data_IF_363372244637
#
_entry.id   IF_363372244637
#
_cell.length_a   1.000
_cell.length_b   1.000
_cell.length_c   1.000
_cell.angle_alpha   90.00
_cell.angle_beta   90.00
_cell.angle_gamma   90.00
#
_symmetry.space_group_name_H-M   'P 1'
#
loop_
_entity.id
_entity.type
_entity.pdbx_description
1 polymer ?
#
# COMPACT_ATOMS: atom_id res chain seq x y z
N UNK A 1 16.59 2.01 5.80
CA UNK A 1 15.33 1.93 5.14
C UNK A 1 14.86 0.31 4.91
N UNK A 2 13.85 -0.28 5.21
CA UNK A 2 13.51 -1.41 5.25
C UNK A 2 13.13 -1.10 3.74
N UNK A 3 13.97 -2.84 3.48
CA UNK A 3 13.88 -3.60 1.89
C UNK A 3 12.59 -3.76 1.09
N UNK A 4 11.55 -3.96 1.85
CA UNK A 4 10.19 -3.89 1.52
C UNK A 4 9.59 -2.43 1.01
N UNK A 5 9.77 -1.96 1.66
CA UNK A 5 9.29 -0.32 1.71
C UNK A 5 10.15 0.29 0.74
N UNK A 6 11.66 -0.19 0.86
CA UNK A 6 12.42 0.28 -0.66
C UNK A 6 11.64 -0.26 -2.15
N UNK A 7 11.65 -1.56 -2.37
CA UNK A 7 10.53 -1.85 -3.12
C UNK A 7 8.94 -1.57 -3.47
N UNK A 8 8.38 -0.78 -2.43
CA UNK A 8 7.09 0.00 -2.39
C UNK A 8 7.65 1.46 -3.21
N UNK A 9 8.44 1.68 -2.88
CA UNK A 9 9.48 3.25 -3.44
C UNK A 9 9.62 3.27 -4.99
N UNK A 10 10.50 1.72 -5.30
CA UNK A 10 10.71 1.45 -6.91
C UNK A 10 9.14 1.20 -7.39
N UNK A 11 8.43 0.82 -7.23
CA UNK A 11 6.96 0.70 -7.93
C UNK A 11 6.11 1.82 -8.04
N UNK A 12 6.34 2.88 -6.92
CA UNK A 12 5.81 4.49 -7.15
C UNK A 12 6.75 4.76 -7.78
N UNK A 13 8.35 5.16 -8.12
CA UNK A 13 8.93 6.15 -8.59
C UNK A 13 8.97 5.11 -10.22
N UNK A 14 8.28 3.85 -10.60
CA UNK A 14 8.40 3.50 -11.92
C UNK A 14 6.70 3.93 -12.26
N UNK A 15 5.77 3.96 -11.98
CA UNK A 15 4.25 4.73 -12.07
C UNK A 15 4.44 6.23 -12.21
N UNK A 16 5.38 6.96 -11.55
CA UNK A 16 6.28 8.15 -11.90
C UNK A 16 6.36 8.82 -13.18
N UNK A 17 7.27 7.88 -13.73
CA UNK A 17 7.84 7.59 -14.52
C UNK A 17 7.29 7.43 -16.42
N UNK A 18 5.78 6.62 -15.83
CA UNK A 18 5.08 5.92 -16.61
C UNK A 18 3.79 7.25 -16.66
N UNK A 19 4.24 8.62 -16.18
CA UNK A 19 3.21 9.40 -16.02
C UNK A 19 1.74 9.43 -15.05
N UNK A 20 1.79 8.31 -14.09
CA UNK A 20 0.63 8.30 -13.01
C UNK A 20 1.24 8.91 -12.05
N UNK A 21 0.06 8.93 -10.63
CA UNK A 21 0.50 9.19 -9.25
C UNK A 21 1.21 8.44 -9.02
N UNK A 22 2.40 9.13 -7.88
CA UNK A 22 3.88 8.16 -7.41
C UNK A 22 3.20 7.21 -6.42
N UNK A 23 2.35 6.42 -6.35
CA UNK A 23 2.40 5.12 -5.33
C UNK A 23 2.28 4.17 -5.54
N UNK A 24 3.04 3.46 -4.49
CA UNK A 24 3.39 1.76 -4.78
C UNK A 24 3.45 1.18 -3.21
N UNK A 25 2.95 -0.28 -3.55
CA UNK A 25 2.85 -1.21 -2.39
C UNK A 25 3.28 -2.24 -2.73
N UNK A 26 3.96 -3.13 -1.79
CA UNK A 26 4.25 -4.67 -1.78
C UNK A 26 3.34 -5.12 -0.42
N UNK A 27 2.91 -6.47 -0.73
CA UNK A 27 2.46 -7.14 0.32
C UNK A 27 3.00 -8.65 0.40
N UNK A 28 3.97 -8.37 1.79
CA UNK A 28 4.67 -9.70 2.16
C UNK A 28 4.38 -10.79 2.96
N UNK A 29 4.53 -12.09 2.70
CA UNK A 29 4.32 -13.32 3.53
C UNK A 29 6.05 -14.00 3.86
N UNK A 30 6.23 -14.37 5.16
CA UNK A 30 7.15 -14.76 5.83
C UNK A 30 8.48 -14.24 5.38
N UNK A 31 8.64 -12.83 5.01
CA UNK A 31 9.83 -12.57 4.42
C UNK A 31 10.14 -12.55 2.92
N UNK A 32 9.03 -12.77 2.38
CA UNK A 32 8.90 -13.21 0.58
C UNK A 32 7.78 -11.88 0.41
N UNK A 33 7.84 -11.33 -1.22
CA UNK A 33 7.04 -10.09 -1.63
C UNK A 33 6.20 -11.79 -2.36
N UNK A 34 4.95 -11.39 -2.15
CA UNK A 34 3.74 -12.28 -2.48
C UNK A 34 2.51 -11.51 -3.74
N UNK A 35 3.00 -10.12 -3.37
CA UNK A 35 2.05 -8.93 -4.45
C UNK A 35 3.25 -7.59 -4.57
N UNK A 36 3.50 -6.93 -5.95
CA UNK A 36 3.44 -5.98 -5.82
C UNK A 36 2.38 -4.97 -6.73
N UNK A 37 2.33 -3.72 -6.25
CA UNK A 37 1.67 -3.00 -6.83
C UNK A 37 2.18 -1.35 -6.49
N UNK A 38 1.52 -1.02 -8.17
CA UNK A 38 1.89 0.87 -8.32
C UNK A 38 0.19 0.98 -8.66
N UNK A 39 0.42 2.46 -8.58
CA UNK A 39 -1.01 3.53 -8.66
C UNK A 39 -0.62 3.14 -10.33
N UNK A 40 -1.63 2.56 -11.36
CA UNK A 40 -1.81 2.02 -12.24
C UNK A 40 -3.14 3.08 -13.14
N UNK A 41 -3.92 3.81 -12.15
CA UNK A 41 -5.45 4.41 -12.32
C UNK A 41 -5.59 5.01 -14.40
N UNK A 42 -4.63 5.52 -14.80
CA UNK A 42 -3.97 6.41 -16.20
C UNK A 42 -3.73 5.09 -16.97
N UNK A 43 -2.49 4.33 -16.60
CA UNK A 43 -2.22 3.63 -17.39
C UNK A 43 -3.38 2.21 -17.75
N UNK A 44 -4.39 1.94 -16.94
CA UNK A 44 -4.70 0.66 -16.73
C UNK A 44 -6.67 1.27 -17.44
N UNK A 45 -6.39 2.74 -17.72
CA UNK A 45 -8.06 3.57 -17.46
C UNK A 45 -9.13 2.93 -16.48
N UNK A 46 -8.34 2.28 -15.49
CA UNK A 46 -9.52 1.47 -14.06
C UNK A 46 -9.39 2.69 -13.02
N UNK A 47 -10.43 3.30 -12.52
CA UNK A 47 -10.17 3.96 -11.22
C UNK A 47 -10.09 3.10 -9.99
N UNK A 48 -9.88 1.75 -10.03
CA UNK A 48 -9.89 0.71 -8.99
C UNK A 48 -8.32 0.56 -8.35
N UNK A 49 -7.21 0.76 -9.80
CA UNK A 49 -5.98 0.27 -10.08
C UNK A 49 -4.86 1.43 -8.84
N UNK A 50 -5.17 0.98 -7.62
CA UNK A 50 -4.24 1.21 -6.64
C UNK A 50 -3.75 1.13 -6.38
N UNK A 51 -2.12 1.47 -6.11
CA UNK A 51 -0.92 0.60 -5.41
C UNK A 51 -1.07 -0.80 -4.57
N UNK A 52 -2.15 -0.36 -3.37
CA UNK A 52 -2.51 -1.36 -2.78
C UNK A 52 -3.37 -2.27 -2.78
N UNK A 53 -4.33 -1.98 -3.56
CA UNK A 53 -5.14 -2.97 -4.36
C UNK A 53 -4.66 -3.68 -5.43
N UNK A 54 -3.88 -3.55 -6.48
CA UNK A 54 -3.36 -3.86 -6.93
C UNK A 54 -1.62 -4.71 -6.61
N UNK A 55 -1.41 -4.45 -5.32
CA UNK A 55 -0.43 -5.56 -4.82
C UNK A 55 -1.26 -6.60 -4.38
N UNK A 56 -2.70 -6.67 -3.60
CA UNK A 56 -3.80 -7.64 -3.63
C UNK A 56 -3.91 -8.09 -4.70
N UNK A 57 -4.14 -7.46 -5.69
CA UNK A 57 -4.76 -8.45 -7.17
C UNK A 57 -3.37 -9.40 -8.10
N UNK A 58 -2.22 -8.82 -7.50
CA UNK A 58 -1.10 -9.60 -7.95
C UNK A 58 -0.61 -10.68 -7.25
N UNK A 59 -0.75 -10.54 -5.83
CA UNK A 59 -1.18 -11.61 -4.93
C UNK A 59 -2.15 -12.75 -5.32
N UNK A 60 -3.00 -12.51 -6.34
CA UNK A 60 -3.94 -13.65 -6.64
C UNK A 60 -4.82 -14.10 -5.28
N UNK A 61 -5.29 -15.19 -5.68
CA UNK A 61 -6.13 -16.02 -4.65
C UNK A 61 -5.19 -16.88 -3.61
N UNK A 62 -5.98 -16.74 -2.44
CA UNK A 62 -4.87 -16.98 -1.59
C UNK A 62 -5.93 -17.90 -0.45
N UNK A 63 -5.52 -18.98 0.55
CA UNK A 63 -5.90 -19.40 1.49
C UNK A 63 -6.28 -18.73 2.76
N UNK A 64 -5.88 -17.46 3.21
CA UNK A 64 -6.07 -16.41 4.04
C UNK A 64 -4.69 -15.40 3.84
N UNK A 65 -5.02 -14.01 4.35
CA UNK A 65 -4.11 -12.80 4.24
C UNK A 65 -3.52 -13.11 5.56
N UNK A 66 -4.34 -13.34 6.63
CA UNK A 66 -3.72 -13.52 8.12
C UNK A 66 -2.24 -13.13 8.28
N UNK A 67 -1.33 -13.54 7.24
CA UNK A 67 -0.13 -14.02 7.78
C UNK A 67 0.94 -13.07 7.43
N UNK A 68 0.31 -11.54 6.38
CA UNK A 68 0.51 -10.83 5.62
C UNK A 68 1.10 -9.53 5.96
N UNK A 69 1.98 -8.93 5.44
CA UNK A 69 2.20 -7.72 6.12
C UNK A 69 1.93 -6.85 4.63
N UNK A 70 1.17 -5.68 4.34
CA UNK A 70 1.15 -5.00 3.34
C UNK A 70 2.26 -3.74 4.25
N UNK A 71 2.90 -2.83 2.78
CA UNK A 71 3.75 -2.35 2.89
C UNK A 71 3.66 -1.05 1.84
N UNK A 72 3.50 0.09 2.13
CA UNK A 72 2.83 1.29 1.43
C UNK A 72 3.46 2.54 1.18
N UNK A 73 3.71 3.36 0.45
CA UNK A 73 4.74 4.32 -0.03
C UNK A 73 3.12 5.73 0.40
N UNK A 74 2.48 5.61 0.99
CA UNK A 74 1.18 6.50 1.34
C UNK A 74 0.54 6.15 2.11
N UNK A 75 0.15 6.46 3.15
CA UNK A 75 -0.99 6.43 4.00
C UNK A 75 -3.01 5.45 2.98
N UNK A 76 -3.08 4.49 3.20
CA UNK A 76 -3.89 3.64 2.63
C UNK A 76 -5.44 4.72 2.55
N UNK A 77 -6.05 5.07 1.32
CA UNK A 77 -7.71 5.82 1.30
C UNK A 77 -8.15 4.69 1.71
N UNK A 78 -9.58 5.22 2.01
CA UNK A 78 -10.52 4.34 2.47
C UNK A 78 -11.16 3.03 1.91
N UNK A 79 -11.14 3.25 0.34
CA UNK A 79 -11.07 1.97 -0.20
C UNK A 79 -9.91 0.50 -0.34
N UNK A 80 -8.78 1.70 -0.31
CA UNK A 80 -7.56 0.76 0.35
C UNK A 80 -7.77 -0.51 1.85
N UNK A 81 -8.01 1.19 2.46
CA UNK A 81 -8.40 0.20 3.94
C UNK A 81 -9.34 -0.61 3.91
N UNK A 82 -11.04 -0.50 3.27
CA UNK A 82 -11.97 -1.51 3.35
C UNK A 82 -11.19 -2.80 2.41
N UNK A 83 -10.74 -2.75 1.78
CA UNK A 83 -9.49 -3.99 1.09
C UNK A 83 -9.12 -5.05 1.91
N UNK A 84 -7.73 -4.28 2.47
CA UNK A 84 -7.42 -4.15 3.97
C UNK A 84 -7.81 -5.40 5.09
N UNK A 85 -8.87 -4.55 5.07
CA UNK A 85 -9.94 -4.91 6.69
C UNK A 85 -10.52 -6.40 5.85
N UNK A 86 -10.80 -6.50 4.78
CA UNK A 86 -11.55 -7.33 3.79
C UNK A 86 -11.02 -8.45 3.98
N UNK A 87 -9.84 -8.77 3.56
CA UNK A 87 -8.82 -9.68 3.24
C UNK A 87 -8.04 -10.01 4.72
N UNK A 88 -8.52 -8.96 6.24
CA UNK A 88 -7.85 -9.71 7.09
C UNK A 88 -6.15 -9.07 7.76
N UNK A 89 -5.63 -8.65 6.19
CA UNK A 89 -4.53 -8.33 6.56
C UNK A 89 -4.05 -7.40 7.95
N UNK A 90 -3.17 -8.20 8.76
CA UNK A 90 -3.15 -7.61 10.27
C UNK A 90 -2.54 -6.56 9.97
N UNK A 91 -1.19 -6.20 9.37
CA UNK A 91 -0.39 -5.14 9.84
C UNK A 91 0.02 -4.25 8.39
N UNK A 92 -0.28 -2.72 8.54
CA UNK A 92 0.41 -2.32 7.26
C UNK A 92 1.06 -1.29 7.92
N UNK A 93 2.65 -0.93 7.15
CA UNK A 93 3.59 0.14 7.20
C UNK A 93 4.06 1.30 5.93
N UNK A 94 3.72 2.35 6.61
CA UNK A 94 3.44 3.49 6.05
C UNK A 94 4.31 4.05 6.24
N UNK A 95 4.56 4.58 4.43
CA UNK A 95 6.06 5.75 4.40
C UNK A 95 5.77 6.95 4.77
N UNK A 96 4.42 7.17 3.90
CA UNK A 96 3.94 9.13 4.52
C UNK A 96 2.42 8.99 4.87
N UNK A 97 2.16 9.85 5.68
CA UNK A 97 0.96 9.90 6.16
C UNK A 97 0.74 11.44 6.38
N UNK A 98 -0.12 12.13 6.57
CA UNK A 98 -0.87 13.06 6.60
C UNK A 98 -2.15 13.55 7.52
N UNK A 99 -2.86 14.53 8.22
CA UNK A 99 -3.97 14.52 9.07
C UNK A 99 -5.26 13.87 8.88
N UNK A 100 -5.14 14.21 6.57
CA UNK A 100 -6.59 13.91 6.11
C UNK A 100 -6.90 12.77 6.21
N UNK A 101 -5.80 11.62 6.53
CA UNK A 101 -5.90 10.11 6.50
C UNK A 101 -6.61 9.45 7.99
N UNK A 102 -6.84 10.64 8.59
CA UNK A 102 -7.47 9.75 9.86
C UNK A 102 -8.83 9.26 9.90
N UNK A 103 -9.93 9.57 8.87
CA UNK A 103 -10.68 8.53 8.55
C UNK A 103 -10.26 6.98 8.30
N UNK A 104 -9.48 6.99 7.69
CA UNK A 104 -8.91 5.40 7.19
C UNK A 104 -7.92 4.93 8.09
N UNK A 105 -7.12 5.42 8.90
CA UNK A 105 -6.64 5.18 10.02
C UNK A 105 -7.64 4.78 11.22
N UNK A 106 -8.70 6.03 11.34
CA UNK A 106 -9.87 5.46 12.50
C UNK A 106 -10.48 4.13 12.23
N UNK A 107 -10.67 3.48 10.72
CA UNK A 107 -11.26 3.09 10.22
C UNK A 107 -10.85 1.77 10.30
N UNK A 108 -9.31 1.45 9.94
CA UNK A 108 -8.67 0.33 10.09
C UNK A 108 -7.95 -0.30 11.61
N UNK A 109 -8.08 0.91 12.50
CA UNK A 109 -7.40 0.40 14.01
C UNK A 109 -8.74 -0.06 14.72
N UNK A 110 -10.32 0.38 14.24
CA UNK A 110 -11.39 -0.23 14.51
C UNK A 110 -11.52 -1.73 14.47
N UNK A 111 -10.75 -1.57 12.81
CA UNK A 111 -11.31 -3.35 12.71
C UNK A 111 -9.77 -4.00 13.13
N UNK A 112 -8.64 -3.32 13.86
CA UNK A 112 -7.52 -4.36 14.79
C UNK A 112 -6.90 -4.55 13.68
N UNK A 113 -6.65 -3.84 12.74
CA UNK A 113 -5.44 -3.78 11.93
C UNK A 113 -4.45 -3.21 12.82
N UNK A 114 -2.95 -3.54 12.74
CA UNK A 114 -1.49 -2.87 13.20
C UNK A 114 -1.17 -1.74 11.90
N UNK A 115 -1.07 -0.14 12.45
CA UNK A 115 -0.60 0.39 11.45
C UNK A 115 0.82 1.34 12.11
N UNK A 116 1.81 1.17 11.03
CA UNK A 116 3.10 1.36 11.31
C UNK A 116 3.69 2.87 10.57
N UNK A 117 3.46 3.77 11.04
CA UNK A 117 3.94 5.29 10.19
C UNK A 117 4.91 5.54 10.40
N UNK A 118 5.94 5.55 9.59
CA UNK A 118 7.64 5.41 9.50
C UNK A 118 8.18 7.03 9.74
N UNK A 119 6.79 7.94 8.82
CA UNK A 119 7.49 9.43 8.43
C UNK A 119 8.68 9.22 7.44
N UNK A 120 8.67 8.89 6.38
CA UNK A 120 10.20 8.14 5.77
C UNK A 120 9.84 9.79 4.71
N UNK A 121 10.81 10.61 4.93
CA UNK A 121 11.10 11.82 3.55
C UNK A 121 11.27 10.98 2.39
N UNK A 122 11.69 10.24 1.79
CA UNK A 122 11.78 10.11 0.84
C UNK A 122 10.04 9.40 -0.06
N UNK A 123 9.27 9.24 1.05
CA UNK A 123 8.27 8.73 0.74
C UNK A 123 7.37 10.24 0.56
N UNK A 124 7.64 11.26 1.15
CA UNK A 124 6.64 12.30 1.30
C UNK A 124 7.46 13.53 -0.01
N UNK A 125 8.91 13.50 -0.24
CA UNK A 125 9.43 13.20 -2.04
C UNK A 125 8.80 13.47 -3.09
N UNK A 126 8.27 11.97 -2.93
CA UNK A 126 7.56 11.32 -4.15
C UNK A 126 5.98 12.01 -4.62
N UNK A 127 5.50 13.00 -3.58
CA UNK A 127 4.38 13.19 -3.55
C UNK A 127 4.25 14.94 -4.01
N UNK A 128 5.99 15.20 -3.85
CA UNK A 128 6.12 16.66 -4.50
C UNK A 128 6.29 17.04 -5.79
#
# INVERSE_FOLDING_TARGET
MDKFMAMAIEEASATKAEGGSPFGAVLVRGGEVIGRGRNLIIQNTDPLSHGEMYAIKAAGLQESYADTVLYTTAFPCLMCAGAIVRYQIPKVIIGASWEHNAPSREFMQLHGIELVEQGLPECFALVE
#
